data_IF_846751122910
#
_entry.id   IF_846751122910
#
_cell.length_a   1.000
_cell.length_b   1.000
_cell.length_c   1.000
_cell.angle_alpha   90.00
_cell.angle_beta   90.00
_cell.angle_gamma   90.00
#
_symmetry.space_group_name_H-M   'P 1'
#
loop_
_entity.id
_entity.type
_entity.pdbx_description
1 polymer ?
#
# COMPACT_ATOMS: atom_id res chain seq x y z
N UNK A 1 -16.19 33.95 -51.44
CA UNK A 1 -15.61 34.49 -50.53
C UNK A 1 -14.72 33.96 -49.88
N UNK A 2 -13.39 34.79 -50.08
CA UNK A 2 -12.13 33.89 -49.48
C UNK A 2 -11.96 34.21 -47.63
N UNK A 3 -11.05 33.38 -47.23
CA UNK A 3 -10.31 33.35 -46.10
C UNK A 3 -8.73 32.84 -46.22
N UNK A 4 -7.47 33.38 -46.71
CA UNK A 4 -6.72 32.84 -46.44
C UNK A 4 -5.95 32.10 -44.87
N UNK A 5 -4.67 31.90 -45.03
CA UNK A 5 -3.64 31.93 -43.53
C UNK A 5 -3.79 30.71 -43.13
N UNK A 6 -2.31 29.70 -43.41
CA UNK A 6 -1.20 29.90 -43.86
C UNK A 6 -0.43 29.95 -42.84
N UNK A 7 0.76 28.60 -42.68
CA UNK A 7 1.81 28.35 -42.07
C UNK A 7 2.19 26.91 -42.73
N UNK A 8 3.00 26.80 -43.32
CA UNK A 8 4.27 25.93 -43.62
C UNK A 8 4.74 26.31 -42.52
N UNK A 9 5.25 24.56 -42.18
CA UNK A 9 7.06 24.09 -41.43
C UNK A 9 6.96 22.93 -41.91
N UNK A 10 7.97 22.72 -42.15
CA UNK A 10 8.75 21.13 -42.84
C UNK A 10 8.63 20.26 -42.03
N UNK A 11 8.11 19.10 -42.48
CA UNK A 11 8.75 17.81 -42.09
C UNK A 11 10.16 17.62 -42.21
N UNK A 12 10.64 17.88 -40.81
CA UNK A 12 12.13 17.15 -40.90
C UNK A 12 11.78 15.70 -40.68
N UNK A 13 12.60 15.19 -41.17
CA UNK A 13 12.96 13.70 -41.26
C UNK A 13 14.40 13.65 -40.34
N UNK A 14 14.46 13.68 -39.49
CA UNK A 14 15.62 12.79 -38.79
C UNK A 14 15.03 11.64 -37.36
N UNK A 15 15.67 11.11 -36.86
CA UNK A 15 15.90 9.87 -35.95
C UNK A 15 14.46 9.21 -35.23
N UNK A 16 14.00 8.28 -36.66
CA UNK A 16 13.78 6.99 -35.10
C UNK A 16 15.17 6.46 -34.14
N UNK A 17 14.98 7.02 -33.13
CA UNK A 17 15.62 6.24 -32.23
C UNK A 17 14.43 6.01 -31.26
N UNK A 18 14.27 4.91 -31.64
CA UNK A 18 13.19 4.24 -30.47
C UNK A 18 14.05 3.84 -29.45
N UNK A 19 14.49 5.12 -28.55
CA UNK A 19 14.56 4.19 -27.20
C UNK A 19 13.37 3.55 -26.24
N UNK A 20 13.25 2.30 -26.66
CA UNK A 20 13.00 1.01 -25.89
C UNK A 20 13.93 0.76 -24.58
N UNK A 21 13.69 1.81 -23.98
CA UNK A 21 14.09 1.47 -22.37
C UNK A 21 13.57 0.30 -21.73
N UNK A 22 14.03 -0.62 -22.07
CA UNK A 22 13.63 -1.84 -21.33
C UNK A 22 13.44 -1.48 -19.59
N UNK A 23 12.49 -1.16 -19.61
CA UNK A 23 11.71 -1.20 -17.84
C UNK A 23 11.39 -2.14 -17.62
N UNK A 24 12.29 -3.59 -17.48
CA UNK A 24 12.47 -4.52 -16.80
C UNK A 24 13.20 -4.24 -15.83
N UNK A 25 12.95 -4.59 -14.82
CA UNK A 25 13.58 -5.08 -13.45
C UNK A 25 14.33 -3.91 -12.45
N UNK A 26 13.06 -3.29 -11.87
CA UNK A 26 13.41 -2.51 -10.35
C UNK A 26 11.56 -3.12 -10.04
N UNK A 27 11.56 -4.11 -9.38
CA UNK A 27 10.79 -3.86 -8.37
C UNK A 27 11.42 -3.79 -7.28
N UNK A 28 10.89 -2.37 -7.00
CA UNK A 28 11.54 -1.91 -5.97
C UNK A 28 11.46 -2.59 -4.41
N UNK A 29 12.40 -3.44 -4.19
CA UNK A 29 12.30 -4.13 -2.72
C UNK A 29 12.13 -3.28 -1.89
N UNK A 30 10.90 -3.00 -1.23
CA UNK A 30 10.68 -2.32 0.43
C UNK A 30 12.35 -2.50 1.41
N UNK A 31 12.46 -1.10 1.43
CA UNK A 31 13.93 -1.32 2.37
C UNK A 31 13.66 -1.85 3.80
N UNK A 32 13.91 -2.80 4.65
CA UNK A 32 13.88 -2.92 5.65
C UNK A 32 13.00 -1.83 7.36
N UNK A 33 14.01 -0.44 6.93
CA UNK A 33 13.25 0.63 7.82
C UNK A 33 12.03 0.97 6.79
N UNK A 34 11.50 1.19 5.91
CA UNK A 34 10.33 0.68 5.54
C UNK A 34 9.50 -0.46 5.77
N UNK A 35 9.43 -1.64 6.00
CA UNK A 35 9.09 -2.89 6.37
C UNK A 35 8.76 -2.44 7.95
N UNK A 36 9.66 -1.97 8.84
CA UNK A 36 9.26 -1.79 10.23
C UNK A 36 8.12 -0.60 10.16
N UNK A 37 8.49 0.50 8.97
CA UNK A 37 7.38 1.50 9.30
C UNK A 37 6.04 1.05 8.66
N UNK A 38 5.69 -0.08 8.12
CA UNK A 38 4.49 -0.34 8.03
C UNK A 38 3.64 -1.36 9.06
N UNK A 39 5.00 -1.94 9.78
CA UNK A 39 4.37 -3.26 10.68
C UNK A 39 4.15 -2.25 11.60
N UNK A 40 4.95 -1.13 11.97
CA UNK A 40 4.55 -0.70 13.12
C UNK A 40 2.88 0.19 13.25
N UNK A 41 3.04 0.66 11.32
CA UNK A 41 1.42 1.20 11.44
C UNK A 41 0.58 0.41 11.57
N UNK A 42 0.32 -1.05 11.18
CA UNK A 42 -0.53 -2.04 10.90
C UNK A 42 -0.60 -2.33 12.56
N UNK A 43 0.23 -2.42 13.70
CA UNK A 43 -0.30 -2.23 15.02
C UNK A 43 -1.02 -1.14 15.91
N UNK A 44 -0.64 -0.16 14.98
CA UNK A 44 -0.95 0.99 15.52
C UNK A 44 -2.52 1.50 15.02
N UNK A 45 -2.73 0.83 13.94
CA UNK A 45 -4.23 0.46 13.54
C UNK A 45 -4.80 -0.36 14.29
N UNK A 46 -4.37 -1.39 14.52
CA UNK A 46 -4.85 -2.50 15.46
C UNK A 46 -5.02 -2.03 16.56
N UNK A 47 -4.22 -1.02 17.50
CA UNK A 47 -4.37 -0.59 18.36
C UNK A 47 -5.87 0.30 18.43
N UNK A 48 -6.03 1.10 17.46
CA UNK A 48 -7.13 1.95 17.37
C UNK A 48 -8.42 0.82 17.50
N UNK A 49 -8.08 0.06 16.46
CA UNK A 49 -9.75 -1.41 16.07
C UNK A 49 -10.01 -1.78 17.28
N UNK A 50 -9.40 -1.45 18.10
CA UNK A 50 -9.78 -2.13 19.42
C UNK A 50 -10.57 -1.14 20.23
N UNK A 51 -9.84 -0.01 20.01
CA UNK A 51 -10.98 0.71 21.02
C UNK A 51 -12.43 1.09 20.26
N UNK A 52 -12.21 1.37 18.69
CA UNK A 52 -13.67 1.62 18.29
C UNK A 52 -14.29 0.11 18.26
N UNK A 53 -13.74 -0.88 18.42
CA UNK A 53 -14.79 -2.11 18.61
C UNK A 53 -15.58 -2.14 19.61
N UNK A 54 -14.66 -2.07 21.18
CA UNK A 54 -15.13 -1.88 22.34
C UNK A 54 -16.46 -0.64 22.14
N UNK A 55 -16.38 0.48 21.66
CA UNK A 55 -16.91 1.69 21.52
C UNK A 55 -18.48 1.14 20.82
N UNK A 56 -18.50 0.18 19.91
CA UNK A 56 -19.18 -0.55 19.38
C UNK A 56 -19.92 -1.86 19.74
N UNK A 57 -19.45 -1.91 20.99
CA UNK A 57 -20.02 -2.93 22.01
C UNK A 57 -19.68 -4.14 21.89
N UNK A 58 -18.65 -4.50 20.55
CA UNK A 58 -17.95 -5.82 20.07
C UNK A 58 -16.68 -6.25 20.68
N UNK A 59 -16.72 -7.11 20.93
CA UNK A 59 -15.44 -7.56 21.90
C UNK A 59 -14.21 -8.31 20.60
N UNK A 60 -13.05 -7.16 20.73
CA UNK A 60 -12.07 -7.81 19.76
C UNK A 60 -11.52 -9.22 19.95
N UNK A 61 -12.29 -10.04 19.29
CA UNK A 61 -11.56 -11.94 19.17
C UNK A 61 -10.79 -11.36 17.86
N UNK A 62 -9.81 -12.62 17.78
CA UNK A 62 -8.91 -12.71 16.31
C UNK A 62 -9.74 -12.39 15.18
N UNK A 63 -10.98 -13.26 15.54
CA UNK A 63 -12.02 -13.30 14.17
C UNK A 63 -12.71 -12.40 13.98
N UNK A 64 -12.81 -11.25 14.97
CA UNK A 64 -13.55 -9.97 14.98
C UNK A 64 -12.72 -9.08 14.39
N UNK A 65 -11.20 -8.60 14.77
CA UNK A 65 -10.35 -7.91 14.12
C UNK A 65 -9.75 -8.75 12.95
N UNK A 66 -10.21 -9.69 12.55
CA UNK A 66 -9.42 -10.10 11.10
C UNK A 66 -10.64 -9.43 10.37
N UNK A 67 -12.26 -10.08 10.79
CA UNK A 67 -13.26 -9.51 9.44
C UNK A 67 -13.24 -7.98 9.70
N UNK A 68 -12.69 -7.43 10.87
CA UNK A 68 -12.58 -5.82 10.67
C UNK A 68 -11.11 -5.12 9.71
N UNK A 69 -10.29 -6.32 9.55
CA UNK A 69 -8.73 -5.40 9.43
C UNK A 69 -9.21 -4.79 7.92
N UNK A 70 -9.71 -4.91 6.77
CA UNK A 70 -9.96 -3.86 5.44
C UNK A 70 -10.73 -2.71 5.70
N UNK A 71 -11.87 -2.62 7.42
CA UNK A 71 -12.07 -1.57 7.52
C UNK A 71 -11.43 -0.16 7.86
N UNK A 72 -10.38 -0.72 8.86
CA UNK A 72 -9.11 0.21 9.43
C UNK A 72 -7.84 0.16 8.48
N UNK A 73 -7.63 -0.77 7.86
CA UNK A 73 -6.45 -0.35 6.94
C UNK A 73 -6.74 0.44 6.00
N UNK A 74 -8.14 0.80 5.19
CA UNK A 74 -8.42 1.32 4.20
C UNK A 74 -8.55 0.75 2.73
N UNK A 75 -8.55 -0.72 3.04
CA UNK A 75 -7.64 -1.50 1.90
C UNK A 75 -6.28 -1.83 2.60
N UNK A 76 -5.89 -2.83 2.27
CA UNK A 76 -4.93 -3.71 2.73
C UNK A 76 -3.58 -3.42 2.25
N UNK A 77 -2.58 -3.86 2.64
CA UNK A 77 -0.89 -3.42 2.45
C UNK A 77 -0.89 -3.68 0.97
N UNK A 78 -1.85 -4.56 0.73
CA UNK A 78 -1.97 -5.79 -1.02
C UNK A 78 -1.90 -4.43 -2.04
N UNK A 79 -2.36 -3.19 -1.90
CA UNK A 79 -2.75 -2.33 -3.24
C UNK A 79 -1.40 -1.95 -3.78
N UNK A 80 0.12 -1.99 -3.04
CA UNK A 80 0.88 -1.77 -3.15
C UNK A 80 1.99 -2.81 -4.08
N UNK A 81 2.36 -2.78 -5.21
CA UNK A 81 3.02 -3.57 -5.96
C UNK A 81 4.24 -4.06 -5.62
N UNK A 82 5.14 -3.83 -4.09
CA UNK A 82 6.25 -3.91 -3.53
C UNK A 82 5.92 -4.80 -2.34
N UNK A 83 4.90 -5.14 -2.31
CA UNK A 83 4.75 -5.26 -0.60
C UNK A 83 3.52 -6.81 -0.84
N UNK A 84 3.08 -6.79 -2.11
CA UNK A 84 1.79 -8.19 -2.48
C UNK A 84 2.77 -9.13 -2.03
N UNK A 85 3.42 -9.95 -1.20
CA UNK A 85 3.83 -10.92 -0.90
C UNK A 85 3.05 -11.86 -0.01
N UNK A 86 2.66 -13.34 -0.11
CA UNK A 86 1.85 -14.13 0.70
C UNK A 86 2.34 -14.07 2.07
N UNK A 87 3.58 -13.53 2.74
CA UNK A 87 4.16 -13.86 3.46
C UNK A 87 4.10 -12.55 4.31
N UNK A 88 4.35 -11.45 3.23
CA UNK A 88 4.30 -9.68 3.71
C UNK A 88 2.93 -9.65 4.31
N UNK A 89 2.02 -10.01 3.67
CA UNK A 89 0.66 -10.24 3.48
C UNK A 89 -0.14 -10.31 5.09
N UNK A 90 0.38 -11.98 5.43
CA UNK A 90 -0.01 -12.58 6.63
C UNK A 90 0.82 -11.73 7.94
N UNK A 91 2.37 -11.28 7.70
CA UNK A 91 2.71 -10.65 9.02
C UNK A 91 1.85 -9.57 9.32
N UNK A 92 1.93 -8.39 8.31
CA UNK A 92 0.86 -7.21 7.95
C UNK A 92 -0.55 -7.58 8.94
N UNK A 93 -1.20 -8.89 8.66
CA UNK A 93 -2.85 -8.98 8.93
C UNK A 93 -2.53 -9.60 11.05
N UNK A 94 -1.09 -9.92 11.15
CA UNK A 94 -0.87 -10.52 12.14
C UNK A 94 0.00 -9.11 12.89
N UNK A 95 0.27 -8.66 12.59
CA UNK A 95 0.31 -7.16 13.62
C UNK A 95 -0.53 -6.58 13.96
N UNK A 96 -1.60 -6.42 13.23
CA UNK A 96 -2.89 -5.71 13.48
C UNK A 96 -3.76 -6.56 14.20
N UNK A 97 -3.54 -7.77 13.98
CA UNK A 97 -4.77 -8.74 15.35
C UNK A 97 -4.18 -8.75 16.45
N UNK A 98 -3.00 -8.91 16.33
CA UNK A 98 -2.45 -9.35 17.59
C UNK A 98 -2.67 -7.36 19.21
N UNK A 99 -2.64 -6.29 18.31
CA UNK A 99 -2.47 -5.52 18.53
C UNK A 99 -3.90 -5.06 18.70
N UNK A 100 -5.12 -5.53 17.32
CA UNK A 100 -6.19 -5.09 17.65
C UNK A 100 -6.97 -6.21 19.37
N UNK A 101 -6.68 -7.53 19.23
CA UNK A 101 -7.09 -8.12 20.14
C UNK A 101 -6.61 -7.53 21.44
N UNK A 102 -5.09 -7.20 21.33
CA UNK A 102 -4.58 -7.06 23.18
C UNK A 102 -4.78 -5.29 23.54
N UNK A 103 -5.19 -4.72 22.57
CA UNK A 103 -5.59 -3.18 22.88
C UNK A 103 -3.88 -2.15 22.95
N UNK A 104 -2.81 -3.02 22.05
CA UNK A 104 -1.55 -1.86 22.09
C UNK A 104 -0.43 -2.39 21.08
N UNK A 105 -0.31 -1.26 20.33
CA UNK A 105 0.54 -1.36 19.48
C UNK A 105 1.61 -2.37 19.20
N UNK A 106 1.50 -3.67 18.70
CA UNK A 106 2.79 -4.32 18.76
C UNK A 106 4.08 -3.69 17.69
N UNK A 107 5.16 -3.05 18.43
CA UNK A 107 6.44 -3.27 18.31
C UNK A 107 7.02 -4.09 17.43
N UNK A 108 7.76 -4.12 16.10
CA UNK A 108 8.30 -4.60 15.45
C UNK A 108 9.94 -4.63 15.99
N UNK A 109 10.59 -5.74 15.94
CA UNK A 109 11.79 -5.99 16.33
C UNK A 109 12.36 -5.69 15.30
N UNK A 110 13.94 -5.00 15.59
CA UNK A 110 14.85 -4.74 14.62
C UNK A 110 15.42 -6.18 13.45
#
# INVERSE_FOLDING_TARGET
MTTKWGRTVAAAAAGAVVLLISSCSMMTMMSDEQKVVELRRAGELGAQAHVTLLTELTVPTPETCLDNLKRFSGGAPWDEPYSATADWISLHGDYFVDSCVSGKPRIPNE
#
